data_IF_054088569537
#
_entry.id   IF_054088569537
#
_cell.length_a   1.000
_cell.length_b   1.000
_cell.length_c   1.000
_cell.angle_alpha   90.00
_cell.angle_beta   90.00
_cell.angle_gamma   90.00
#
_symmetry.space_group_name_H-M   'P 1'
#
loop_
_entity.id
_entity.type
_entity.pdbx_description
1 polymer ?
#
# COMPACT_ATOMS: atom_id res chain seq x y z
N UNK A 1 -9.53 -17.89 -7.30
CA UNK A 1 -10.66 -17.47 -6.77
C UNK A 1 -10.72 -15.93 -6.08
N UNK A 2 -11.44 -15.03 -6.90
CA UNK A 2 -11.37 -14.09 -6.53
C UNK A 2 -13.17 -13.76 -5.49
N UNK A 3 -12.27 -13.19 -4.59
CA UNK A 3 -13.25 -12.52 -3.35
C UNK A 3 -13.28 -10.89 -3.27
N UNK A 4 -14.62 -10.64 -2.89
CA UNK A 4 -14.80 -9.16 -2.79
C UNK A 4 -15.35 -8.95 -1.90
N UNK A 5 -14.64 -8.25 -0.39
CA UNK A 5 -15.05 -7.94 0.99
C UNK A 5 -15.31 -6.54 0.95
N UNK A 6 -16.65 -6.28 1.49
CA UNK A 6 -17.06 -5.35 1.61
C UNK A 6 -17.55 -4.89 3.17
N UNK A 7 -17.01 -3.74 4.35
CA UNK A 7 -16.72 -3.92 5.51
C UNK A 7 -16.19 -2.91 6.00
N UNK A 8 -16.35 -2.39 7.40
CA UNK A 8 -15.94 -1.10 8.60
C UNK A 8 -14.30 -1.64 8.77
N UNK A 9 -14.59 -3.01 9.43
CA UNK A 9 -13.33 -3.07 9.59
C UNK A 9 -13.25 -4.73 9.07
N UNK A 10 -12.12 -5.24 8.84
CA UNK A 10 -11.89 -6.38 7.61
C UNK A 10 -10.67 -7.10 7.44
N UNK A 11 -9.94 -7.68 7.60
CA UNK A 11 -8.62 -8.95 7.38
C UNK A 11 -8.85 -10.09 6.95
N UNK A 12 -8.22 -10.33 5.70
CA UNK A 12 -8.17 -11.06 5.18
C UNK A 12 -7.08 -11.87 4.17
N UNK A 13 -6.71 -13.20 4.02
CA UNK A 13 -5.72 -13.84 4.00
C UNK A 13 -6.17 -15.24 2.90
N UNK A 14 -5.71 -14.38 1.28
CA UNK A 14 -6.31 -15.05 0.51
C UNK A 14 -5.45 -15.15 -0.72
N UNK A 15 -5.64 -15.73 -2.17
CA UNK A 15 -4.79 -15.70 -3.05
C UNK A 15 -4.78 -14.37 -3.61
N UNK A 16 -5.88 -14.42 -4.09
CA UNK A 16 -7.01 -12.91 -5.37
C UNK A 16 -8.16 -12.15 -4.47
N UNK A 17 -7.90 -10.98 -4.39
CA UNK A 17 -9.05 -10.53 -3.46
C UNK A 17 -9.22 -9.16 -3.73
N UNK A 18 -10.52 -8.38 -3.51
CA UNK A 18 -10.89 -6.87 -3.01
C UNK A 18 -11.28 -6.99 -1.78
N UNK A 19 -10.79 -5.88 -1.04
CA UNK A 19 -11.31 -4.87 0.16
C UNK A 19 -11.27 -3.69 -0.15
N UNK A 20 -12.55 -3.97 1.06
CA UNK A 20 -13.13 -2.25 0.61
C UNK A 20 -13.49 -2.04 1.93
N UNK A 21 -13.04 -1.23 2.56
CA UNK A 21 -13.54 -0.73 4.08
C UNK A 21 -12.84 0.62 5.06
N UNK A 22 -13.26 0.64 6.27
CA UNK A 22 -12.46 1.78 6.66
C UNK A 22 -11.25 1.56 7.18
N UNK A 23 -11.28 0.26 7.84
CA UNK A 23 -9.76 -0.15 8.45
C UNK A 23 -9.43 -1.57 7.79
N UNK A 24 -8.43 -2.06 7.07
CA UNK A 24 -8.64 -3.64 6.40
C UNK A 24 -7.30 -3.67 6.32
N UNK A 25 -6.61 -4.82 6.51
CA UNK A 25 -5.56 -5.74 6.44
C UNK A 25 -5.95 -6.84 5.42
N UNK A 26 -4.55 -6.81 4.76
CA UNK A 26 -4.73 -8.08 3.42
C UNK A 26 -3.38 -8.35 3.19
N UNK A 27 -3.24 -9.53 3.56
CA UNK A 27 -1.81 -9.97 3.09
C UNK A 27 -2.22 -11.66 2.38
N UNK A 28 -1.27 -11.22 1.48
CA UNK A 28 -1.86 -12.10 -0.57
C UNK A 28 -0.47 -11.69 -1.22
N UNK A 29 -0.96 -12.80 -2.48
CA UNK A 29 -0.09 -12.36 -3.69
C UNK A 29 -0.32 -11.23 -4.59
N UNK A 30 -1.83 -10.81 -5.13
CA UNK A 30 -2.49 -10.48 -6.01
C UNK A 30 -3.59 -9.43 -5.64
N UNK A 31 -3.76 -8.19 -4.98
CA UNK A 31 -4.68 -8.05 -4.59
C UNK A 31 -5.04 -6.14 -4.81
N UNK A 32 -6.22 -6.11 -4.31
CA UNK A 32 -6.66 -4.61 -4.36
C UNK A 32 -7.34 -4.01 -3.22
N UNK A 33 -6.65 -3.18 -2.23
CA UNK A 33 -7.21 -2.91 -0.89
C UNK A 33 -7.62 -1.07 -0.40
N UNK A 34 -8.74 -1.31 -0.68
CA UNK A 34 -9.38 0.43 -0.70
C UNK A 34 -9.81 0.67 0.83
N UNK A 35 -9.26 2.03 1.15
CA UNK A 35 -9.38 1.88 2.69
C UNK A 35 -9.12 2.97 3.25
N UNK A 36 -9.97 4.14 4.38
CA UNK A 36 -8.84 4.70 5.43
C UNK A 36 -7.85 4.55 5.94
N UNK A 37 -7.98 3.90 6.86
CA UNK A 37 -6.85 3.01 7.59
C UNK A 37 -6.54 1.44 6.54
N UNK A 38 -5.22 0.90 5.65
CA UNK A 38 -5.09 0.27 4.84
C UNK A 38 -3.51 -0.56 5.49
N UNK A 39 -3.68 -2.10 5.66
CA UNK A 39 -2.43 -2.39 5.96
C UNK A 39 -2.39 -3.22 5.06
N UNK A 40 -1.24 -3.80 3.83
CA UNK A 40 -1.43 -4.78 2.59
C UNK A 40 -0.37 -5.69 2.64
N UNK A 41 -0.01 -6.78 2.59
CA UNK A 41 1.57 -7.11 2.02
C UNK A 41 0.69 -8.69 1.47
N UNK A 42 1.89 -8.15 -0.08
CA UNK A 42 2.27 -9.65 0.10
C UNK A 42 3.35 -8.81 -1.81
N UNK A 43 2.85 -10.02 -2.88
CA UNK A 43 3.73 -9.57 -4.28
C UNK A 43 2.83 -8.39 -5.19
N UNK A 44 2.06 -8.32 -5.28
CA UNK A 44 1.52 -7.75 -6.99
C UNK A 44 0.24 -6.83 -6.47
N UNK A 45 0.51 -5.68 -5.69
CA UNK A 45 -0.57 -5.70 -4.61
C UNK A 45 -0.41 -3.59 -5.31
N UNK A 46 -1.94 -3.38 -4.52
CA UNK A 46 -2.59 -2.01 -5.55
C UNK A 46 -3.79 -1.40 -3.76
N UNK A 47 -2.71 -0.05 -3.48
CA UNK A 47 -3.27 0.08 -2.09
C UNK A 47 -4.06 1.61 -2.34
N UNK A 48 -5.35 1.83 -2.15
CA UNK A 48 -5.71 3.25 -2.09
C UNK A 48 -6.37 3.83 -0.64
N UNK A 49 -5.90 4.84 -0.49
CA UNK A 49 -6.24 5.03 1.15
C UNK A 49 -5.71 6.00 2.17
N UNK A 50 -6.27 6.63 2.75
CA UNK A 50 -5.67 8.21 3.58
C UNK A 50 -4.25 7.69 4.00
N UNK A 51 -4.58 6.69 5.13
CA UNK A 51 -3.42 5.97 5.94
C UNK A 51 -3.03 4.76 5.57
N UNK A 52 -2.14 4.42 4.87
CA UNK A 52 -1.35 3.15 3.96
C UNK A 52 -0.10 3.26 4.20
N UNK A 53 -0.33 1.49 4.96
CA UNK A 53 0.92 0.77 4.81
C UNK A 53 1.61 0.07 3.53
N UNK A 54 2.66 -0.60 3.35
CA UNK A 54 2.54 -1.68 2.50
C UNK A 54 4.30 -1.94 2.50
N UNK A 55 4.64 -3.27 2.21
CA UNK A 55 5.49 -4.04 2.27
C UNK A 55 5.97 -4.98 1.43
N UNK A 56 5.44 -4.65 0.35
CA UNK A 56 5.81 -5.64 -1.25
C UNK A 56 6.77 -5.51 -1.95
N UNK A 57 7.03 -6.71 -3.03
CA UNK A 57 8.03 -6.52 -4.22
C UNK A 57 7.67 -5.18 -5.73
N UNK A 58 6.25 -5.13 -5.62
CA UNK A 58 5.40 -4.64 -6.74
C UNK A 58 4.60 -3.99 -6.20
N UNK A 59 4.39 -2.65 -6.24
CA UNK A 59 3.08 -1.93 -5.84
C UNK A 59 2.27 -0.72 -6.41
N UNK A 60 1.21 -0.21 -6.43
CA UNK A 60 1.08 1.48 -6.28
C UNK A 60 0.64 1.48 -5.03
N UNK A 61 0.26 2.45 -4.49
CA UNK A 61 0.22 3.01 -3.50
C UNK A 61 -0.35 4.58 -3.67
N UNK A 62 -1.62 4.73 -3.26
CA UNK A 62 -1.95 6.35 -3.83
C UNK A 62 -3.05 6.34 -2.31
N UNK A 63 -2.42 7.30 -1.49
CA UNK A 63 -2.70 8.18 -0.12
C UNK A 63 -2.16 9.38 0.08
N UNK A 64 -2.67 9.97 1.60
CA UNK A 64 -2.25 11.12 1.99
C UNK A 64 -1.05 10.43 2.81
N UNK A 65 -1.09 9.67 3.76
CA UNK A 65 0.35 8.99 4.64
C UNK A 65 0.31 7.96 3.80
N UNK A 66 1.52 7.88 3.38
CA UNK A 66 2.14 6.35 3.19
C UNK A 66 3.52 5.92 3.87
N UNK A 67 3.62 4.84 4.26
CA UNK A 67 4.95 3.87 4.34
C UNK A 67 5.19 3.18 3.95
N UNK A 68 5.95 2.65 3.28
CA UNK A 68 6.74 1.93 2.04
C UNK A 68 8.41 1.57 2.16
N UNK A 69 8.25 0.12 1.83
CA UNK A 69 9.47 -0.73 2.34
C UNK A 69 10.16 -1.48 1.05
N UNK A 70 10.32 -0.99 -0.22
CA UNK A 70 10.85 -2.53 -1.28
C UNK A 70 10.84 -2.51 -2.46
N UNK A 71 10.97 -2.81 -3.22
CA UNK A 71 12.13 -2.76 -4.63
C UNK A 71 11.82 -2.11 -5.21
N UNK A 72 9.92 -2.29 -5.86
CA UNK A 72 10.06 -1.35 -6.79
C UNK A 72 8.43 -1.00 -6.58
N UNK A 73 8.26 0.67 -6.63
CA UNK A 73 6.99 0.96 -6.27
C UNK A 73 6.54 2.44 -6.97
N UNK A 74 5.23 2.52 -7.11
CA UNK A 74 4.92 4.36 -7.39
C UNK A 74 3.83 4.69 -6.43
N UNK A 75 4.07 5.88 -5.86
CA UNK A 75 3.50 6.19 -4.96
C UNK A 75 3.22 7.81 -5.28
N UNK A 76 1.69 7.87 -4.73
CA UNK A 76 1.25 9.51 -5.11
C UNK A 76 0.44 9.65 -4.05
N UNK A 77 0.92 10.73 -2.88
CA UNK A 77 0.67 11.58 -1.62
C UNK A 77 1.33 12.56 -1.53
N UNK A 78 0.58 12.99 -0.32
CA UNK A 78 1.02 14.20 0.64
C UNK A 78 2.75 14.13 1.44
N UNK A 79 1.82 12.83 2.44
CA UNK A 79 3.44 12.49 3.02
C UNK A 79 3.77 11.05 2.87
N UNK A 80 5.30 10.57 2.39
CA UNK A 80 5.62 9.38 2.58
C UNK A 80 6.45 9.38 3.59
N UNK A 81 7.12 7.82 3.61
CA UNK A 81 8.40 7.30 4.01
C UNK A 81 8.45 5.97 3.11
N UNK A 82 9.72 6.67 2.82
CA UNK A 82 10.30 5.53 1.50
C UNK A 82 11.41 4.29 2.00
N UNK A 83 11.69 3.20 2.12
CA UNK A 83 12.77 2.17 2.18
C UNK A 83 12.57 1.55 1.13
N UNK A 84 13.57 2.37 -0.19
CA UNK A 84 12.98 1.29 -1.39
C UNK A 84 14.22 1.39 -2.67
N UNK A 85 14.21 0.34 -3.31
CA UNK A 85 15.34 0.81 -4.35
C UNK A 85 14.68 1.37 -5.84
N UNK A 86 13.99 1.21 -6.00
CA UNK A 86 13.67 1.85 -7.32
C UNK A 86 11.66 2.62 -6.54
N UNK A 87 11.94 3.93 -6.85
CA UNK A 87 10.73 4.50 -6.78
C UNK A 87 10.10 5.59 -7.80
N UNK A 88 9.12 5.48 -7.94
CA UNK A 88 8.04 6.38 -8.80
C UNK A 88 7.40 7.73 -7.53
N UNK A 89 7.69 8.70 -7.81
CA UNK A 89 6.72 9.45 -6.20
C UNK A 89 6.65 11.05 -6.75
N UNK A 90 5.07 11.17 -6.66
CA UNK A 90 4.45 12.40 -6.70
C UNK A 90 3.85 12.83 -5.38
N UNK A 91 4.37 13.25 -4.69
CA UNK A 91 3.99 14.60 -3.80
C UNK A 91 4.04 15.85 -3.62
N UNK A 92 3.46 16.38 -2.88
CA UNK A 92 3.26 17.80 -2.90
C UNK A 92 4.48 18.69 -1.91
N UNK A 93 4.79 17.75 -0.73
CA UNK A 93 5.34 18.43 0.25
C UNK A 93 6.65 16.94 0.80
N UNK A 94 7.32 17.83 1.33
CA UNK A 94 8.88 16.69 1.76
C UNK A 94 8.45 15.52 2.70
N UNK A 95 9.86 15.04 2.09
CA UNK A 95 9.28 13.09 2.11
C UNK A 95 10.22 12.73 2.91
N UNK A 96 10.11 11.95 4.22
CA UNK A 96 10.92 11.14 5.07
C UNK A 96 11.76 10.12 3.99
N UNK A 97 12.91 10.23 3.33
CA UNK A 97 13.45 9.32 2.85
C UNK A 97 14.77 7.93 3.73
N UNK A 98 14.53 7.45 4.52
CA UNK A 98 15.60 6.73 5.08
C UNK A 98 16.28 5.88 4.44
N UNK A 99 17.03 5.74 3.73
CA UNK A 99 18.09 5.42 2.68
C UNK A 99 19.36 5.93 2.68
N UNK A 100 20.57 5.60 3.24
CA UNK A 100 21.56 5.56 2.38
C UNK A 100 21.98 5.39 1.02
N UNK A 101 21.47 6.54 0.11
CA UNK A 101 21.57 6.98 -0.77
C UNK A 101 23.45 6.30 -1.33
N UNK A 102 23.54 5.50 -2.28
CA UNK A 102 24.51 4.86 -2.87
C UNK A 102 25.04 5.98 -4.34
#
# INVERSE_FOLDING_TARGET
MQCVLVGYAATLLVVQCVLVGYAATLLVEQCVLVGYAATLSGVQCVLVGYAATLSDIQFVLTGHVATLSDIQFVLTGHVATLSGLICVLVSRLPIGVNRKVL
#
